data_IF_678401737824
#
_entry.id   IF_678401737824
#
_cell.length_a   1.000
_cell.length_b   1.000
_cell.length_c   1.000
_cell.angle_alpha   90.00
_cell.angle_beta   90.00
_cell.angle_gamma   90.00
#
_symmetry.space_group_name_H-M   'P 1'
#
loop_
_entity.id
_entity.type
_entity.pdbx_description
1 polymer ?
#
# COMPACT_ATOMS: atom_id res chain seq x y z
N UNK A 1 2.33 -13.72 -3.58
CA UNK A 1 1.14 -13.81 -3.28
C UNK A 1 -0.27 -12.77 -3.94
N UNK A 2 -1.33 -13.59 -4.43
CA UNK A 2 -2.69 -12.84 -5.30
C UNK A 2 -3.41 -12.78 -4.68
N UNK A 3 -4.20 -11.35 -4.93
CA UNK A 3 -5.12 -10.76 -3.72
C UNK A 3 -5.92 -9.91 -4.86
N UNK A 4 -5.49 -10.19 -6.04
CA UNK A 4 -6.09 -8.98 -7.32
C UNK A 4 -7.52 -9.98 -7.60
N UNK A 5 -8.35 -8.65 -8.66
CA UNK A 5 -9.33 -9.30 -9.47
C UNK A 5 -10.40 -9.29 -8.26
N UNK A 6 -10.37 -8.34 -7.13
CA UNK A 6 -11.56 -8.23 -5.66
C UNK A 6 -11.41 -9.14 -5.09
N UNK A 7 -10.06 -9.69 -4.91
CA UNK A 7 -9.70 -10.46 -3.77
C UNK A 7 -10.02 -9.97 -2.60
N UNK A 8 -10.02 -10.46 -1.63
CA UNK A 8 -9.96 -9.30 0.06
C UNK A 8 -9.28 -10.60 1.23
N UNK A 9 -8.60 -9.75 1.72
CA UNK A 9 -7.75 -9.92 2.69
C UNK A 9 -8.07 -9.26 3.93
N UNK A 10 -8.77 -9.83 4.97
CA UNK A 10 -9.35 -8.29 6.08
C UNK A 10 -9.27 -9.18 7.53
N UNK A 11 -8.48 -8.21 8.01
CA UNK A 11 -8.96 -8.83 9.79
C UNK A 11 -9.62 -7.41 10.69
N UNK A 12 -10.27 -7.82 12.17
CA UNK A 12 -10.58 -6.45 12.64
C UNK A 12 -8.97 -6.79 13.59
N UNK A 13 -8.35 -7.65 13.81
CA UNK A 13 -6.91 -7.37 14.39
C UNK A 13 -5.76 -7.06 13.44
N UNK A 14 -4.50 -6.86 13.90
CA UNK A 14 -3.60 -6.74 13.23
C UNK A 14 -3.36 -7.45 12.29
N UNK A 15 -2.40 -7.19 11.20
CA UNK A 15 -2.22 -8.26 10.13
C UNK A 15 -0.60 -8.03 10.08
N UNK A 16 0.49 -8.86 9.48
CA UNK A 16 1.45 -8.81 9.55
C UNK A 16 1.79 -9.82 8.19
N UNK A 17 2.29 -9.20 7.16
CA UNK A 17 2.26 -10.04 5.27
C UNK A 17 3.20 -9.64 5.34
N UNK A 18 4.02 -11.21 5.58
CA UNK A 18 5.88 -10.93 5.17
C UNK A 18 5.73 -11.59 3.66
N UNK A 19 5.98 -11.55 2.37
CA UNK A 19 5.67 -12.12 0.84
C UNK A 19 7.46 -12.36 0.63
N UNK A 20 7.66 -13.02 0.32
CA UNK A 20 9.60 -13.22 -0.43
C UNK A 20 9.79 -12.22 -1.17
N UNK A 21 8.47 -12.50 -2.57
CA UNK A 21 8.66 -12.26 -4.08
C UNK A 21 7.34 -11.32 -3.80
N UNK A 22 5.97 -11.28 -5.08
CA UNK A 22 5.45 -9.93 -5.33
C UNK A 22 4.16 -10.40 -4.57
N UNK A 23 3.43 -9.47 -3.83
CA UNK A 23 2.21 -8.85 -4.08
C UNK A 23 1.70 -8.25 -4.67
N UNK A 24 0.71 -9.02 -5.04
CA UNK A 24 -0.27 -8.60 -6.42
C UNK A 24 -1.48 -8.21 -5.69
N UNK A 25 -2.09 -7.30 -5.03
CA UNK A 25 -3.35 -6.80 -5.04
C UNK A 25 -4.31 -5.44 -5.80
N UNK A 26 -3.42 -5.67 -7.14
CA UNK A 26 -4.17 -5.41 -8.07
C UNK A 26 -5.68 -5.18 -8.33
N UNK A 27 -6.60 -4.62 -9.17
CA UNK A 27 -7.82 -4.73 -9.63
C UNK A 27 -8.78 -5.01 -8.79
N UNK A 28 -8.77 -3.66 -8.28
CA UNK A 28 -9.68 -3.55 -6.59
C UNK A 28 -9.44 -4.60 -6.05
N UNK A 29 -8.47 -5.00 -5.67
CA UNK A 29 -7.90 -6.01 -5.27
C UNK A 29 -7.97 -5.41 -3.32
N UNK A 30 -8.34 -6.00 -2.04
CA UNK A 30 -8.25 -5.11 -0.67
C UNK A 30 -7.78 -6.18 0.13
N UNK A 31 -6.65 -5.00 0.96
CA UNK A 31 -6.39 -6.03 2.45
C UNK A 31 -6.78 -4.86 3.09
N UNK A 32 -6.90 -5.41 4.44
CA UNK A 32 -7.03 -4.39 5.67
C UNK A 32 -7.28 -4.97 7.19
N UNK A 33 -6.73 -4.65 7.91
CA UNK A 33 -6.49 -4.49 9.51
C UNK A 33 -6.26 -3.88 10.34
N UNK A 34 -6.61 -3.48 11.61
CA UNK A 34 -6.36 -2.98 13.04
C UNK A 34 -5.10 -1.90 12.67
N UNK A 35 -3.94 -2.90 12.59
CA UNK A 35 -2.93 -2.07 11.78
C UNK A 35 -2.37 -3.29 10.79
N UNK A 36 -1.66 -2.89 10.22
CA UNK A 36 -1.32 -3.62 8.75
C UNK A 36 0.31 -3.39 8.74
N UNK A 37 1.19 -4.44 8.94
CA UNK A 37 2.59 -4.48 8.38
C UNK A 37 2.56 -5.68 6.88
N UNK A 38 3.16 -4.76 6.27
CA UNK A 38 3.97 -5.21 4.96
C UNK A 38 5.20 -5.60 4.68
N UNK A 39 5.60 -7.04 4.36
CA UNK A 39 6.74 -6.32 3.77
C UNK A 39 7.04 -7.19 2.77
N UNK A 40 7.11 -7.04 1.14
CA UNK A 40 7.47 -7.79 0.00
C UNK A 40 8.55 -7.24 -1.01
N UNK A 41 9.02 -8.36 -2.01
CA UNK A 41 9.96 -7.76 -2.82
C UNK A 41 9.60 -6.57 -3.86
N UNK A 42 8.55 -7.12 -3.98
CA UNK A 42 7.19 -5.84 -4.64
C UNK A 42 6.05 -5.92 -4.45
N UNK A 43 5.24 -4.95 -4.64
CA UNK A 43 3.78 -5.02 -4.24
C UNK A 43 2.99 -3.84 -5.40
N UNK A 44 1.97 -4.49 -6.24
CA UNK A 44 1.20 -4.12 -7.25
C UNK A 44 -0.01 -3.70 -6.23
N UNK A 45 -0.35 -2.74 -6.29
CA UNK A 45 -1.44 -2.12 -6.10
C UNK A 45 -2.41 -0.97 -6.87
N UNK A 46 -1.73 -1.45 -8.02
CA UNK A 46 -2.64 -0.80 -9.29
C UNK A 46 -4.37 -0.47 -9.32
N UNK A 47 -4.35 -0.24 -10.46
CA UNK A 47 -6.11 -0.58 -10.88
C UNK A 47 -7.05 -0.74 -9.54
N UNK A 48 -7.35 0.74 -8.62
CA UNK A 48 -7.71 0.68 -7.61
C UNK A 48 -7.87 -0.19 -6.38
N UNK A 49 -6.74 -1.14 -6.43
CA UNK A 49 -6.05 -1.54 -5.21
C UNK A 49 -6.37 -0.98 -3.88
N UNK A 50 -6.44 -1.24 -2.49
CA UNK A 50 -6.56 -1.09 -1.41
C UNK A 50 -5.93 -1.74 -0.28
N UNK A 51 -5.07 -1.04 0.05
CA UNK A 51 -4.18 -1.28 1.43
C UNK A 51 -4.88 -0.46 2.89
N UNK A 52 -5.58 -0.84 3.69
CA UNK A 52 -5.85 -0.08 4.63
C UNK A 52 -5.50 -0.94 6.11
N UNK A 53 -5.11 0.86 7.04
CA UNK A 53 -5.10 0.44 8.33
C UNK A 53 -5.21 1.18 9.92
N UNK A 54 -6.64 0.76 10.16
CA UNK A 54 -7.31 1.97 11.17
C UNK A 54 -6.46 2.91 12.12
N UNK A 55 -5.07 1.96 12.57
CA UNK A 55 -3.94 2.58 13.66
C UNK A 55 -3.02 2.52 13.12
N UNK A 56 -2.79 2.15 12.07
CA UNK A 56 -1.80 2.41 11.42
C UNK A 56 -1.13 1.42 10.49
N UNK A 57 -0.43 1.83 8.64
CA UNK A 57 -0.13 1.00 8.01
C UNK A 57 1.21 1.50 7.79
N UNK A 58 2.09 0.19 7.67
CA UNK A 58 3.61 0.10 7.41
C UNK A 58 4.01 -0.80 6.63
N UNK A 59 4.39 -0.21 5.45
CA UNK A 59 4.80 -0.83 4.01
C UNK A 59 6.39 -0.67 3.25
N UNK A 60 7.17 -1.79 3.73
CA UNK A 60 8.24 -1.96 3.32
C UNK A 60 8.54 -2.55 2.31
N UNK A 61 8.65 -2.31 0.93
CA UNK A 61 8.87 -3.17 -0.27
C UNK A 61 10.01 -2.60 -1.10
N UNK A 62 10.99 -3.48 -2.26
CA UNK A 62 11.36 -3.06 -3.21
C UNK A 62 10.26 -1.71 -4.17
N UNK A 63 9.84 -2.60 -5.30
CA UNK A 63 8.84 -1.51 -6.46
C UNK A 63 7.72 -1.62 -5.69
N UNK A 64 7.31 -0.40 -5.39
CA UNK A 64 5.54 -0.09 -5.28
C UNK A 64 5.34 0.71 -6.26
N UNK A 65 4.29 -0.16 -6.92
CA UNK A 65 2.71 0.52 -7.78
C UNK A 65 2.18 0.57 -6.94
N UNK A 66 1.06 1.92 -6.92
CA UNK A 66 0.03 2.70 -6.49
C UNK A 66 -0.62 3.46 -7.34
N UNK A 67 -0.36 2.98 -9.04
CA UNK A 67 -1.14 4.07 -9.85
C UNK A 67 -2.25 3.35 -9.96
N UNK A 68 -3.21 4.12 -10.89
CA UNK A 68 -4.24 4.51 -11.75
C UNK A 68 -5.57 3.82 -10.35
N UNK A 69 -5.39 4.83 -9.41
CA UNK A 69 -6.40 4.93 -8.33
C UNK A 69 -6.26 3.87 -7.38
N UNK A 70 -5.37 3.21 -7.16
CA UNK A 70 -4.01 2.70 -6.04
C UNK A 70 -3.97 3.71 -5.31
N UNK A 71 -4.75 2.80 -3.93
CA UNK A 71 -5.06 3.46 -2.28
C UNK A 71 -4.36 2.66 -1.03
N UNK A 72 -3.29 3.49 -0.81
CA UNK A 72 -2.79 3.17 0.68
C UNK A 72 -3.32 3.93 1.75
N UNK A 73 -4.01 3.72 2.47
CA UNK A 73 -4.83 4.66 3.71
C UNK A 73 -4.53 4.23 4.99
N UNK A 74 -4.66 5.14 6.00
CA UNK A 74 -4.05 4.81 7.45
C UNK A 74 -5.14 6.00 7.92
N UNK A 75 -5.79 5.58 8.79
CA UNK A 75 -6.23 6.64 9.58
C UNK A 75 -5.20 7.24 11.15
N UNK A 76 -4.37 6.19 11.19
CA UNK A 76 -3.13 6.88 12.15
C UNK A 76 -1.58 7.53 11.02
N UNK A 77 -0.66 6.48 11.87
CA UNK A 77 0.47 6.52 10.96
C UNK A 77 0.43 6.18 9.51
N UNK A 78 0.57 6.67 8.40
CA UNK A 78 0.85 5.45 7.27
C UNK A 78 2.70 5.64 7.09
N UNK A 79 3.39 5.07 6.67
CA UNK A 79 4.69 4.93 6.83
C UNK A 79 5.34 3.66 5.63
N UNK A 80 6.08 4.29 4.92
CA UNK A 80 6.09 3.98 3.35
C UNK A 80 7.62 3.33 3.38
N UNK A 81 8.52 2.55 2.64
CA UNK A 81 9.86 2.56 2.87
C UNK A 81 10.08 2.10 1.08
N UNK A 82 10.66 2.10 0.09
CA UNK A 82 10.50 1.73 -1.03
C UNK A 82 11.78 2.03 -1.88
N UNK A 83 12.24 1.14 -2.63
CA UNK A 83 13.14 1.62 -3.69
C UNK A 83 12.51 2.55 -4.89
N UNK A 84 11.60 1.87 -5.27
CA UNK A 84 10.93 2.56 -6.48
C UNK A 84 9.08 2.76 -5.75
N UNK A 85 8.98 4.13 -5.91
CA UNK A 85 7.52 4.07 -6.16
C UNK A 85 6.61 5.17 -7.06
N UNK A 86 5.69 3.95 -7.60
CA UNK A 86 5.13 4.96 -8.64
C UNK A 86 3.61 5.60 -8.08
N UNK A 87 2.83 6.72 -8.09
CA UNK A 87 1.74 6.83 -7.14
C UNK A 87 1.19 7.99 -8.37
N UNK A 88 1.21 7.64 -9.67
CA UNK A 88 0.80 8.28 -11.02
C UNK A 88 -0.95 7.53 -10.35
N UNK A 89 -1.65 9.24 -10.62
CA UNK A 89 -2.77 8.96 -9.97
C UNK A 89 -3.51 8.07 -8.75
N UNK A 90 -2.65 7.90 -8.27
CA UNK A 90 -2.67 7.10 -6.78
C UNK A 90 -2.95 8.30 -5.49
N UNK A 91 -3.15 7.62 -4.29
CA UNK A 91 -3.15 7.75 -3.52
C UNK A 91 -2.51 7.00 -1.92
N UNK A 92 -1.25 8.37 -1.66
CA UNK A 92 -1.16 7.61 -0.33
C UNK A 92 -1.55 8.73 0.89
N UNK A 93 -2.28 8.12 1.55
CA UNK A 93 -3.25 9.27 2.79
C UNK A 93 -2.80 8.57 4.27
N UNK A 94 -2.33 9.21 5.11
CA UNK A 94 -2.01 8.98 6.51
C UNK A 94 -2.46 9.95 7.49
N UNK A 95 -3.34 10.26 7.80
CA UNK A 95 -4.42 10.59 8.30
C UNK A 95 -3.94 11.59 10.12
N UNK A 96 -2.57 10.14 10.81
CA UNK A 96 -1.86 11.68 11.54
C UNK A 96 -0.96 12.17 10.85
N UNK A 97 -0.24 11.13 10.25
CA UNK A 97 0.74 11.50 9.51
C UNK A 97 1.03 10.70 8.42
N UNK A 98 2.08 11.16 7.14
CA UNK A 98 2.50 10.10 5.99
C UNK A 98 4.44 10.32 6.46
N UNK A 99 5.03 9.51 6.49
CA UNK A 99 6.44 9.14 6.21
C UNK A 99 6.59 8.48 4.75
N UNK A 100 7.23 9.01 4.39
CA UNK A 100 7.47 8.38 2.84
C UNK A 100 8.99 8.39 3.28
N UNK A 101 9.68 7.48 2.55
CA UNK A 101 11.23 7.33 2.29
C UNK A 101 11.06 6.11 0.69
N UNK A 102 11.26 6.78 -0.28
CA UNK A 102 11.76 6.28 -1.72
C UNK A 102 12.92 6.96 -2.07
N UNK A 103 13.43 5.87 -3.35
CA UNK A 103 14.86 6.33 -4.23
C UNK A 103 14.61 6.89 -4.98
N UNK A 104 13.63 6.49 -5.42
CA UNK A 104 12.74 6.94 -6.91
C UNK A 104 11.56 7.50 -6.33
N UNK A 105 10.77 8.31 -6.74
CA UNK A 105 9.30 8.78 -6.58
C UNK A 105 8.69 9.44 -7.90
N UNK A 106 7.95 8.82 -8.32
CA UNK A 106 6.88 9.18 -9.56
C UNK A 106 5.06 9.66 -8.73
N UNK A 107 4.60 10.87 -8.53
CA UNK A 107 3.80 11.36 -8.08
C UNK A 107 2.81 11.97 -9.08
N UNK A 108 2.83 11.89 -10.27
CA UNK A 108 2.19 12.88 -11.35
C UNK A 108 1.03 12.97 -11.00
N UNK A 109 0.11 12.92 -11.06
CA UNK A 109 -1.26 13.22 -10.19
C UNK A 109 -1.83 12.51 -9.51
N UNK A 110 -0.86 11.91 -8.55
CA UNK A 110 -0.61 11.51 -7.34
C UNK A 110 -1.09 12.75 -6.31
N UNK A 111 -1.71 11.92 -5.05
CA UNK A 111 -1.64 12.67 -3.78
C UNK A 111 -0.65 11.73 -2.41
N UNK A 112 -0.61 12.98 -2.02
CA UNK A 112 0.52 12.65 -0.70
C UNK A 112 0.16 13.22 0.59
N UNK A 113 -0.55 12.80 1.35
CA UNK A 113 -1.02 13.79 2.58
C UNK A 113 -1.08 13.06 3.84
#
# INVERSE_FOLDING_TARGET
>A
LDNSAKGTLASRAGIDLRVDGALDNHAEGTVSGARLTLASASLDNSGKGLLSGNAGLSVATGALDNAEGGQLISQGVLDVSSADLDNRGGALSGKQSLRLSAANLDNRGGLLT
#
